data_IF_454472178456
#
_entry.id   IF_454472178456
#
_cell.length_a   1.000
_cell.length_b   1.000
_cell.length_c   1.000
_cell.angle_alpha   90.00
_cell.angle_beta   90.00
_cell.angle_gamma   90.00
#
_symmetry.space_group_name_H-M   'P 1'
#
loop_
_entity.id
_entity.type
_entity.pdbx_description
1 polymer ?
#
# COMPACT_ATOMS: atom_id res chain seq x y z
N UNK A 1 11.03 -2.17 2.27
CA UNK A 1 10.95 -1.69 0.85
C UNK A 1 11.88 -2.51 0.33
N UNK A 2 11.84 -1.97 -0.87
CA UNK A 2 12.44 -2.59 -2.32
C UNK A 2 13.83 -2.66 -2.33
N UNK A 3 14.62 -3.23 -2.89
CA UNK A 3 16.07 -2.66 -3.07
C UNK A 3 16.06 -1.53 -4.07
N UNK A 4 17.19 -0.72 -3.87
CA UNK A 4 17.57 0.45 -4.62
C UNK A 4 17.49 0.12 -6.04
N UNK A 5 17.26 1.20 -7.24
CA UNK A 5 17.02 0.98 -8.50
C UNK A 5 16.46 0.30 -9.17
N UNK A 6 15.04 -0.03 -7.56
CA UNK A 6 13.95 -0.86 -8.55
C UNK A 6 12.55 0.01 -9.11
N UNK A 7 12.44 0.21 -9.99
CA UNK A 7 11.21 0.15 -10.75
C UNK A 7 10.10 -0.60 -10.60
N UNK A 8 8.56 0.02 -10.92
CA UNK A 8 7.42 -0.90 -10.48
C UNK A 8 6.07 -0.03 -10.78
N UNK A 9 5.51 -1.20 -12.09
CA UNK A 9 4.40 -0.58 -12.45
C UNK A 9 3.47 -1.29 -12.40
N UNK A 10 1.95 -1.04 -11.89
CA UNK A 10 1.39 -1.83 -11.52
C UNK A 10 -0.40 -1.24 -11.28
N UNK A 11 -1.48 -2.38 -11.09
CA UNK A 11 -2.59 -1.92 -11.16
C UNK A 11 -3.70 -2.76 -10.40
N UNK A 12 -4.35 -2.35 -9.79
CA UNK A 12 -5.21 -2.98 -8.90
C UNK A 12 -6.84 -3.23 -8.92
N UNK A 13 -7.91 -4.25 -8.97
CA UNK A 13 -9.65 -4.37 -8.72
C UNK A 13 -8.94 -3.71 -6.93
N UNK A 14 -9.98 -3.01 -5.94
CA UNK A 14 -10.48 -2.36 -5.22
C UNK A 14 -11.90 -2.49 -5.00
N UNK A 15 -11.69 -3.42 -3.77
CA UNK A 15 -13.13 -3.69 -3.31
C UNK A 15 -13.70 -2.28 -2.59
N UNK A 16 -15.00 -1.82 -2.62
CA UNK A 16 -15.38 -0.73 -2.05
C UNK A 16 -15.32 -0.51 -0.58
N UNK A 17 -15.33 -1.95 -0.07
CA UNK A 17 -14.95 -1.94 1.54
C UNK A 17 -13.94 -1.43 1.70
N UNK A 18 -12.61 -1.40 0.71
CA UNK A 18 -11.40 -0.80 1.39
C UNK A 18 -11.28 1.01 0.49
N UNK A 19 -12.18 0.91 0.15
CA UNK A 19 -12.13 2.31 -0.07
C UNK A 19 -13.02 3.71 0.69
N UNK A 20 -12.75 4.82 0.34
CA UNK A 20 -13.29 5.88 1.14
C UNK A 20 -14.89 5.64 1.21
N UNK A 21 -15.64 5.54 2.52
CA UNK A 21 -17.07 5.32 2.06
C UNK A 21 -18.16 6.33 1.31
N UNK A 22 -17.50 7.30 0.73
CA UNK A 22 -18.54 7.76 -0.06
C UNK A 22 -18.57 7.01 -1.72
N UNK A 23 -17.35 6.02 -1.80
CA UNK A 23 -17.34 5.33 -2.84
C UNK A 23 -18.31 3.90 -3.05
N UNK A 24 -19.40 4.28 -3.46
CA UNK A 24 -20.14 2.94 -3.26
C UNK A 24 -20.00 1.99 -4.12
N UNK A 25 -18.94 2.00 -4.71
CA UNK A 25 -18.71 1.00 -6.19
C UNK A 25 -17.52 0.68 -6.13
N UNK A 26 -17.02 -0.14 -6.77
CA UNK A 26 -15.64 -1.34 -6.77
C UNK A 26 -14.96 -0.27 -7.39
N UNK A 27 -13.60 -0.04 -6.91
CA UNK A 27 -12.71 0.42 -8.96
C UNK A 27 -11.68 0.10 -8.61
N UNK A 28 -10.69 0.72 -9.30
CA UNK A 28 -9.35 0.33 -9.74
C UNK A 28 -8.20 1.50 -9.41
N UNK A 29 -6.77 1.21 -9.07
CA UNK A 29 -6.15 1.98 -9.04
C UNK A 29 -4.59 1.54 -10.00
N UNK A 30 -3.65 2.28 -10.32
CA UNK A 30 -2.65 2.46 -11.11
C UNK A 30 -1.69 3.18 -10.46
N UNK A 31 -0.74 2.34 -10.57
CA UNK A 31 0.54 2.96 -9.95
C UNK A 31 1.99 2.75 -10.14
N UNK A 32 2.93 4.23 -10.01
CA UNK A 32 4.41 4.12 -10.56
C UNK A 32 4.89 4.02 -9.25
N UNK A 33 6.02 3.01 -9.13
CA UNK A 33 6.83 3.58 -7.64
C UNK A 33 7.87 3.13 -8.10
N UNK A 34 9.21 3.96 -7.96
CA UNK A 34 10.57 3.81 -7.44
C UNK A 34 10.90 4.31 -6.09
N UNK A 35 11.83 2.75 -6.26
CA UNK A 35 13.24 3.30 -5.03
C UNK A 35 14.26 3.67 -5.43
N UNK A 36 14.51 4.19 -5.36
CA UNK A 36 15.74 5.20 -5.55
C UNK A 36 17.00 4.87 -4.81
N UNK A 37 16.63 5.11 -3.81
CA UNK A 37 18.00 4.81 -2.90
C UNK A 37 17.50 3.44 -1.54
N UNK A 38 18.60 2.91 -1.39
CA UNK A 38 18.43 1.64 -1.07
C UNK A 38 17.48 2.19 0.78
N UNK A 39 17.11 3.14 0.80
CA UNK A 39 16.40 3.83 1.75
C UNK A 39 15.25 4.83 1.72
N UNK A 40 14.80 5.15 0.29
CA UNK A 40 14.03 6.03 -0.04
C UNK A 40 13.19 5.79 -1.40
N UNK A 41 11.93 5.58 -0.88
CA UNK A 41 10.97 4.54 -1.91
C UNK A 41 9.88 5.91 -2.12
N UNK A 42 9.60 6.16 -3.66
CA UNK A 42 8.60 7.11 -3.80
C UNK A 42 7.50 6.54 -5.12
N UNK A 43 6.31 6.44 -4.92
CA UNK A 43 5.00 6.22 -5.45
C UNK A 43 3.82 7.09 -5.81
N UNK A 44 3.78 7.11 -6.90
CA UNK A 44 2.36 7.96 -7.48
C UNK A 44 1.20 6.91 -7.93
N UNK A 45 0.50 7.22 -7.51
CA UNK A 45 -0.89 6.01 -7.15
C UNK A 45 -2.52 7.52 -8.03
N UNK A 46 -2.54 6.18 -8.60
CA UNK A 46 -4.30 7.25 -9.32
C UNK A 46 -5.07 5.98 -8.56
N UNK A 47 -6.60 6.54 -8.64
CA UNK A 47 -7.43 5.67 -8.20
C UNK A 47 -8.69 6.01 -8.91
N UNK A 48 -9.48 5.32 -10.18
CA UNK A 48 -10.65 5.45 -10.65
C UNK A 48 -11.99 5.84 -10.09
N UNK A 49 -12.36 7.01 -10.22
CA UNK A 49 -13.69 7.64 -10.32
C UNK A 49 -14.52 7.43 -11.05
N UNK A 50 -15.67 6.86 -10.75
CA UNK A 50 -17.51 7.08 -11.65
C UNK A 50 -17.91 8.14 -11.84
N UNK A 51 -18.31 8.63 -12.73
CA UNK A 51 -18.90 9.72 -13.18
C UNK A 51 -20.26 9.53 -12.46
N UNK A 52 -20.95 8.61 -12.55
CA UNK A 52 -22.16 8.72 -11.50
C UNK A 52 -22.09 8.79 -9.69
N UNK A 53 -20.77 8.78 -9.44
CA UNK A 53 -20.53 8.98 -8.30
C UNK A 53 -19.66 10.77 -7.87
N UNK A 54 -19.95 11.54 -8.77
CA UNK A 54 -19.09 12.25 -9.43
C UNK A 54 -20.11 13.44 -9.45
N UNK A 55 -21.46 12.80 -9.93
CA UNK A 55 -22.86 13.79 -10.35
C UNK A 55 -22.86 14.04 -11.56
N UNK A 56 -21.54 13.39 -12.53
CA UNK A 56 -21.22 13.76 -13.83
C UNK A 56 -22.45 13.16 -14.60
N UNK A 57 -23.07 12.19 -14.32
CA UNK A 57 -24.26 11.66 -15.63
C UNK A 57 -25.43 12.86 -16.37
N UNK A 58 -25.79 13.60 -15.66
CA UNK A 58 -26.43 14.91 -16.31
C UNK A 58 -25.54 15.50 -17.59
N UNK A 59 -24.37 15.54 -17.30
CA UNK A 59 -23.78 15.82 -18.37
C UNK A 59 -23.04 15.04 -19.55
N UNK A 60 -23.60 13.65 -19.05
CA UNK A 60 -23.14 12.94 -20.68
C UNK A 60 -21.98 12.01 -20.06
N UNK A 61 -21.30 11.69 -19.37
CA UNK A 61 -20.85 11.25 -18.64
C UNK A 61 -20.91 9.89 -17.85
N UNK A 62 -20.33 8.54 -18.09
CA UNK A 62 -20.51 7.51 -17.85
C UNK A 62 -19.65 6.90 -17.17
N UNK A 63 -19.81 5.82 -16.51
CA UNK A 63 -18.45 4.62 -16.32
C UNK A 63 -17.17 5.54 -16.04
N UNK A 64 -16.23 5.20 -15.69
CA UNK A 64 -15.16 5.74 -15.22
C UNK A 64 -14.11 6.70 -16.15
N UNK A 65 -14.51 7.82 -16.02
CA UNK A 65 -14.25 9.12 -16.23
C UNK A 65 -13.26 10.17 -15.64
N UNK A 66 -12.76 10.19 -14.39
CA UNK A 66 -12.38 10.66 -13.99
C UNK A 66 -11.23 10.17 -12.89
N UNK A 67 -9.90 10.43 -11.88
CA UNK A 67 -9.48 9.82 -11.34
C UNK A 67 -8.80 10.81 -10.03
N UNK A 68 -8.49 10.51 -8.32
CA UNK A 68 -8.35 10.98 -7.90
C UNK A 68 -6.08 10.44 -8.05
N UNK A 69 -5.06 11.15 -7.86
CA UNK A 69 -3.85 11.32 -8.11
C UNK A 69 -3.43 11.53 -6.51
N UNK A 70 -2.21 10.77 -6.23
CA UNK A 70 -1.63 11.20 -5.01
C UNK A 70 -0.24 10.52 -4.87
N UNK A 71 0.52 11.17 -4.21
CA UNK A 71 2.01 10.95 -3.79
C UNK A 71 2.16 9.81 -2.56
N UNK A 72 3.22 9.06 -2.62
CA UNK A 72 3.28 8.42 -1.67
C UNK A 72 5.07 8.21 -1.49
N UNK A 73 5.60 8.58 0.16
CA UNK A 73 7.06 8.07 0.22
C UNK A 73 7.42 6.83 1.17
N UNK A 74 8.09 6.16 1.32
CA UNK A 74 8.56 5.50 2.66
C UNK A 74 10.42 5.57 2.72
N UNK A 75 10.30 6.26 3.63
CA UNK A 75 12.18 7.00 4.04
C UNK A 75 12.34 5.47 5.12
N UNK A 76 13.58 4.81 5.11
CA UNK A 76 13.87 3.86 6.07
C UNK A 76 14.64 4.86 6.57
N UNK A 77 14.60 4.59 8.14
CA UNK A 77 15.41 5.35 8.96
C UNK A 77 16.31 4.44 9.81
N UNK A 78 15.78 3.35 10.03
CA UNK A 78 17.14 2.13 10.65
C UNK A 78 16.70 0.30 9.43
N UNK A 79 18.15 0.17 9.35
CA UNK A 79 18.03 -1.25 8.32
C UNK A 79 18.15 -2.17 9.55
N UNK A 80 17.65 -3.21 8.85
CA UNK A 80 17.74 -4.05 9.56
C UNK A 80 19.04 -5.12 10.10
N UNK A 81 19.36 -5.05 11.67
CA UNK A 81 20.44 -5.66 12.20
C UNK A 81 21.35 -4.34 12.13
N UNK A 82 21.27 -3.12 11.83
CA UNK A 82 22.17 -2.15 11.54
C UNK A 82 23.10 -1.70 13.13
N UNK A 83 22.41 -1.70 14.33
CA UNK A 83 23.15 -2.01 15.69
C UNK A 83 23.19 -2.79 16.36
N UNK A 84 22.22 -4.22 15.78
CA UNK A 84 22.23 -5.09 16.80
C UNK A 84 21.61 -6.57 15.94
N UNK A 85 22.33 -7.34 16.32
CA UNK A 85 21.56 -8.77 15.21
C UNK A 85 19.76 -8.80 15.23
N UNK A 86 19.03 -8.46 16.04
CA UNK A 86 17.84 -8.72 16.64
C UNK A 86 17.07 -7.42 16.03
N UNK A 87 17.69 -6.17 15.91
CA UNK A 87 17.59 -5.04 15.57
C UNK A 87 16.67 -4.41 13.95
N UNK A 88 15.17 -4.67 14.07
CA UNK A 88 14.33 -4.44 13.12
C UNK A 88 14.38 -3.02 12.24
N UNK A 89 14.06 -3.39 11.07
CA UNK A 89 14.13 -2.03 9.70
C UNK A 89 13.00 -1.03 10.39
N UNK A 90 13.23 0.21 10.62
CA UNK A 90 12.39 1.20 10.78
C UNK A 90 12.11 1.77 9.47
N UNK A 91 10.63 2.29 9.22
CA UNK A 91 10.52 2.99 7.78
C UNK A 91 9.61 4.21 8.73
N UNK A 92 9.71 5.13 8.27
CA UNK A 92 8.36 6.52 7.80
C UNK A 92 8.22 6.81 7.05
N UNK A 93 6.32 6.45 6.91
CA UNK A 93 5.97 6.92 5.43
C UNK A 93 4.89 7.78 5.29
N UNK A 94 4.73 7.85 4.13
CA UNK A 94 3.27 9.09 4.34
C UNK A 94 2.47 8.37 2.75
N UNK A 95 1.08 8.63 2.55
CA UNK A 95 0.66 8.70 1.59
C UNK A 95 -0.48 10.02 1.82
N UNK A 96 -0.51 10.46 0.36
CA UNK A 96 -0.94 11.45 0.26
C UNK A 96 -1.08 12.32 1.31
N UNK A 97 0.39 13.37 1.30
CA UNK A 97 0.63 13.86 2.53
C UNK A 97 -0.01 15.74 2.72
N UNK A 98 -0.24 15.80 1.32
CA UNK A 98 -0.34 17.42 0.77
C UNK A 98 -1.64 17.55 0.06
N UNK A 99 -2.24 18.06 -0.38
CA UNK A 99 -3.53 18.69 -1.19
C UNK A 99 -3.56 19.96 -1.35
N UNK A 100 -3.71 20.57 -2.54
CA UNK A 100 -3.70 21.72 -3.08
C UNK A 100 -5.01 22.21 -2.94
N UNK A 101 -5.99 21.35 -3.12
CA UNK A 101 -7.41 21.77 -3.03
C UNK A 101 -8.08 22.50 -2.05
N UNK A 102 -7.33 22.84 -1.07
CA UNK A 102 -8.14 23.27 0.21
C UNK A 102 -6.98 24.41 0.38
N UNK A 103 -6.23 25.30 -0.20
CA UNK A 103 -5.21 26.78 0.04
C UNK A 103 -3.85 25.40 0.56
N UNK A 104 -3.18 24.49 -0.23
CA UNK A 104 -2.07 24.09 0.42
C UNK A 104 -1.72 23.37 1.72
N UNK A 105 -2.55 22.56 2.35
CA UNK A 105 -2.62 21.91 3.47
C UNK A 105 -1.84 20.51 3.50
N UNK A 106 -1.00 20.15 4.34
CA UNK A 106 -0.30 19.24 4.50
C UNK A 106 -1.05 18.42 6.12
N UNK A 107 -1.56 16.97 5.76
CA UNK A 107 -2.39 16.27 6.54
C UNK A 107 -3.88 16.64 6.45
N UNK A 108 -4.68 16.65 5.38
CA UNK A 108 -5.95 18.13 5.18
C UNK A 108 -6.98 16.78 6.08
N UNK A 109 -7.87 17.02 6.50
CA UNK A 109 -8.76 17.10 7.86
C UNK A 109 -9.96 16.89 6.50
N UNK A 110 -10.32 17.18 5.73
CA UNK A 110 -11.41 17.26 4.59
C UNK A 110 -11.15 17.45 3.04
N UNK A 111 -11.82 17.02 2.34
CA UNK A 111 -11.63 17.05 0.68
C UNK A 111 -11.10 15.68 0.28
N UNK A 112 -10.22 15.95 -0.94
CA UNK A 112 -9.45 15.41 -1.65
C UNK A 112 -8.21 14.43 -1.05
N UNK A 113 -7.92 14.78 0.04
CA UNK A 113 -7.15 14.08 0.89
C UNK A 113 -7.38 12.35 0.92
N UNK A 114 -8.14 11.70 0.14
CA UNK A 114 -8.33 10.51 0.41
C UNK A 114 -7.78 9.60 1.11
N UNK A 115 -6.34 9.65 0.87
CA UNK A 115 -5.44 8.75 0.83
C UNK A 115 -4.66 8.80 2.23
N UNK A 116 -4.82 10.04 2.58
CA UNK A 116 -3.66 10.94 3.70
C UNK A 116 -3.36 10.35 4.76
N UNK A 117 -1.58 9.82 4.69
CA UNK A 117 -1.91 8.94 6.15
C UNK A 117 -0.73 9.15 6.47
N UNK A 118 0.39 8.87 7.57
CA UNK A 118 1.35 9.14 8.06
C UNK A 118 1.27 7.78 8.91
N UNK A 119 2.87 6.71 8.62
CA UNK A 119 3.06 5.57 9.55
C UNK A 119 4.43 5.85 10.17
N UNK A 120 4.76 5.09 11.36
CA UNK A 120 5.93 4.51 11.68
C UNK A 120 5.86 3.09 11.41
N UNK A 121 6.59 1.90 10.52
CA UNK A 121 6.67 0.50 10.43
C UNK A 121 8.13 0.02 11.20
N UNK A 122 7.93 -0.93 12.13
CA UNK A 122 9.02 -1.78 11.89
C UNK A 122 9.07 -3.05 11.90
N UNK A 123 9.90 -3.79 11.08
CA UNK A 123 9.53 -4.98 10.56
C UNK A 123 10.72 -5.81 10.99
N UNK A 124 10.53 -7.22 10.78
CA UNK A 124 11.59 -8.35 11.48
C UNK A 124 11.52 -9.39 10.97
N UNK A 125 12.70 -9.67 9.80
CA UNK A 125 12.68 -11.30 9.11
C UNK A 125 13.65 -11.91 9.83
N UNK A 126 13.18 -13.48 9.99
CA UNK A 126 13.77 -14.17 10.97
C UNK A 126 14.05 -15.55 9.84
N UNK A 127 15.13 -15.73 9.42
CA UNK A 127 15.34 -16.97 8.79
C UNK A 127 14.81 -18.54 9.67
N UNK A 128 14.50 -18.92 9.05
CA UNK A 128 13.97 -20.48 9.75
C UNK A 128 14.54 -21.66 9.41
N UNK A 129 14.65 -22.25 8.41
CA UNK A 129 15.34 -23.32 7.87
C UNK A 129 15.59 -23.24 6.29
N UNK A 130 16.69 -23.27 5.56
CA UNK A 130 16.92 -22.96 4.34
C UNK A 130 16.50 -21.43 3.70
N UNK A 131 15.29 -21.34 2.92
CA UNK A 131 15.05 -20.54 2.45
C UNK A 131 13.86 -19.73 3.26
N UNK A 132 13.53 -20.52 4.30
CA UNK A 132 11.91 -20.49 4.79
C UNK A 132 12.13 -19.37 5.41
N UNK A 133 11.07 -18.14 5.82
CA UNK A 133 11.30 -17.01 6.19
C UNK A 133 10.05 -16.33 6.85
N UNK A 134 10.04 -16.03 8.38
CA UNK A 134 8.85 -15.46 8.77
C UNK A 134 9.27 -14.14 8.96
N UNK A 135 8.37 -13.53 8.86
CA UNK A 135 8.47 -11.77 9.04
C UNK A 135 7.28 -11.42 9.67
N UNK A 136 7.83 -10.38 10.73
CA UNK A 136 7.21 -9.88 11.86
C UNK A 136 7.20 -8.32 11.36
N UNK A 137 5.74 -7.50 11.64
CA UNK A 137 5.27 -6.37 11.24
C UNK A 137 4.45 -5.46 12.14
N UNK A 138 5.37 -4.38 12.83
CA UNK A 138 4.50 -3.61 13.30
C UNK A 138 4.08 -2.45 12.97
N UNK A 139 3.54 -1.76 13.10
CA UNK A 139 3.38 -0.40 12.89
C UNK A 139 1.95 0.37 13.04
N UNK A 140 1.84 1.73 13.41
CA UNK A 140 0.96 3.11 13.81
C UNK A 140 1.00 3.95 12.74
N UNK A 141 -0.20 3.94 12.50
CA UNK A 141 -1.37 4.52 11.45
C UNK A 141 -1.49 5.85 12.12
N UNK A 142 -1.37 7.31 11.29
CA UNK A 142 -2.13 8.02 11.92
C UNK A 142 -2.57 8.82 10.97
N UNK A 143 -3.74 9.88 10.87
CA UNK A 143 -3.88 10.84 9.97
C UNK A 143 -4.73 11.80 10.73
N UNK A 144 -5.42 13.21 10.19
CA UNK A 144 -6.22 14.15 10.54
C UNK A 144 -8.12 14.01 9.87
N UNK A 145 -7.77 13.16 9.38
CA UNK A 145 -9.19 12.79 8.44
C UNK A 145 -10.63 12.76 9.65
N UNK A 146 -11.74 13.41 9.52
CA UNK A 146 -12.56 13.36 10.05
C UNK A 146 -13.90 12.24 9.38
N UNK A 147 -13.24 11.95 8.27
CA UNK A 147 -14.72 11.23 7.52
C UNK A 147 -14.29 9.88 7.14
N UNK A 148 -12.85 9.22 7.36
CA UNK A 148 -12.67 7.82 7.56
C UNK A 148 -11.08 7.61 8.08
N UNK A 149 -11.29 8.58 9.66
CA UNK A 149 -10.02 8.52 10.66
C UNK A 149 -9.41 7.32 11.07
N UNK A 150 -8.23 6.64 10.59
CA UNK A 150 -7.89 5.08 10.66
C UNK A 150 -6.04 5.77 11.60
N UNK A 151 -6.63 5.60 12.87
CA UNK A 151 -5.05 5.86 13.76
C UNK A 151 -5.29 4.71 14.83
N UNK A 152 -4.21 3.85 14.60
CA UNK A 152 -3.68 2.95 15.74
C UNK A 152 -2.73 1.86 14.87
N UNK A 153 -2.59 1.01 15.91
CA UNK A 153 -1.99 -0.10 15.55
C UNK A 153 -2.51 -0.89 14.35
N UNK A 154 -1.26 -1.39 13.76
CA UNK A 154 -1.51 -2.47 12.56
C UNK A 154 -0.35 -3.31 12.77
N UNK A 155 -0.81 -4.78 12.54
CA UNK A 155 0.14 -5.93 12.79
C UNK A 155 0.17 -7.03 11.60
N UNK A 156 1.70 -7.29 11.22
CA UNK A 156 1.42 -8.37 10.15
C UNK A 156 2.64 -9.36 10.56
N UNK A 157 1.98 -10.53 9.68
CA UNK A 157 2.73 -11.69 10.21
C UNK A 157 2.89 -12.32 8.45
N UNK A 158 4.41 -12.36 7.69
CA UNK A 158 4.49 -12.78 6.68
C UNK A 158 5.11 -14.16 6.76
N UNK A 159 4.84 -15.36 5.74
CA UNK A 159 5.75 -16.60 5.30
C UNK A 159 6.04 -16.63 3.84
N UNK A 160 7.52 -17.22 4.16
CA UNK A 160 7.79 -17.47 2.96
C UNK A 160 8.25 -19.06 2.65
N UNK A 161 7.89 -20.17 2.41
CA UNK A 161 7.75 -21.15 2.12
C UNK A 161 9.56 -21.57 1.60
N UNK A 162 10.10 -22.13 2.25
CA UNK A 162 10.93 -22.83 1.56
C UNK A 162 10.87 -23.69 0.12
N UNK A 163 9.79 -24.29 0.05
CA UNK A 163 9.50 -25.54 -0.85
C UNK A 163 8.88 -24.48 -1.98
N UNK A 164 8.66 -22.86 -1.87
CA UNK A 164 8.09 -22.46 -2.94
C UNK A 164 8.70 -20.52 -2.79
N UNK A 165 9.72 -20.38 -2.62
CA UNK A 165 10.16 -19.07 -2.72
C UNK A 165 9.43 -17.97 -3.32
N UNK A 166 8.71 -17.91 -4.18
CA UNK A 166 8.23 -17.17 -5.08
C UNK A 166 6.86 -16.79 -4.17
N UNK A 167 6.38 -17.99 -3.64
CA UNK A 167 4.91 -17.59 -2.70
C UNK A 167 5.68 -16.28 -1.66
N UNK A 168 4.76 -15.74 -0.87
CA UNK A 168 4.42 -15.13 0.05
C UNK A 168 2.91 -14.93 0.75
N UNK A 169 2.60 -15.19 1.61
CA UNK A 169 1.32 -15.20 2.81
C UNK A 169 1.54 -14.36 3.22
N UNK A 170 0.75 -13.52 3.94
CA UNK A 170 0.73 -12.51 4.50
C UNK A 170 -0.98 -13.05 5.47
N UNK A 171 -1.08 -12.29 6.90
CA UNK A 171 -1.87 -11.61 7.63
C UNK A 171 -1.46 -10.80 8.67
N UNK A 172 -2.59 -9.97 8.28
CA UNK A 172 -2.54 -8.69 8.59
C UNK A 172 -3.82 -8.12 9.59
N UNK A 173 -3.48 -7.22 10.47
CA UNK A 173 -4.60 -6.19 10.93
C UNK A 173 -4.36 -5.44 10.76
N UNK A 174 -5.24 -4.09 10.07
CA UNK A 174 -4.82 -2.68 9.61
C UNK A 174 -5.45 -1.66 10.46
N UNK A 175 -5.65 -2.12 11.71
CA UNK A 175 -6.09 -0.68 12.69
C UNK A 175 -7.50 -0.81 12.63
N UNK A 176 -8.12 -1.46 11.66
CA UNK A 176 -9.31 -1.48 11.45
C UNK A 176 -10.35 -3.02 11.73
N UNK A 177 -9.56 -3.88 10.73
CA UNK A 177 -9.82 -5.26 9.99
C UNK A 177 -8.69 -6.08 9.93
N UNK A 178 -8.77 -7.17 9.96
CA UNK A 178 -8.21 -8.72 9.68
C UNK A 178 -8.09 -8.87 7.76
N UNK A 179 -7.35 -8.93 7.57
CA UNK A 179 -7.05 -9.34 5.76
C UNK A 179 -5.91 -10.48 6.01
N UNK A 180 -6.21 -11.58 5.14
CA UNK A 180 -5.07 -12.25 4.23
C UNK A 180 -4.99 -11.98 3.07
N UNK A 181 -4.02 -11.98 2.60
CA UNK A 181 -3.60 -12.17 1.44
C UNK A 181 -2.26 -13.08 0.73
N UNK A 182 -1.75 -12.88 -0.40
CA UNK A 182 -0.95 -13.69 -0.76
C UNK A 182 -0.13 -12.82 -1.86
N UNK A 183 1.03 -13.18 -2.16
CA UNK A 183 1.87 -12.61 -3.59
C UNK A 183 2.73 -13.78 -4.10
N UNK A 184 2.51 -13.66 -5.25
CA UNK A 184 3.25 -14.54 -5.94
C UNK A 184 4.33 -13.93 -7.31
N UNK A 185 5.76 -14.21 -7.27
CA UNK A 185 6.28 -13.97 -7.85
C UNK A 185 6.55 -14.56 -9.34
N UNK A 186 6.20 -14.38 -10.58
CA UNK A 186 5.98 -14.63 -11.86
C UNK A 186 7.54 -14.19 -12.73
N UNK A 187 8.15 -15.23 -13.46
CA UNK A 187 9.12 -15.07 -14.00
C UNK A 187 10.21 -13.62 -13.21
N UNK A 188 10.53 -13.46 -12.05
CA UNK A 188 11.26 -12.94 -11.41
C UNK A 188 10.97 -11.12 -11.55
N UNK A 189 9.82 -11.04 -12.38
CA UNK A 189 9.32 -9.48 -12.84
C UNK A 189 8.05 -9.31 -12.77
N UNK A 190 7.23 -10.35 -12.61
CA UNK A 190 5.42 -10.50 -12.59
C UNK A 190 5.32 -10.42 -11.07
N UNK A 191 4.79 -9.41 -10.05
CA UNK A 191 3.66 -9.36 -9.07
C UNK A 191 2.58 -9.74 -9.33
N UNK A 192 2.00 -11.11 -9.29
CA UNK A 192 0.93 -11.55 -8.70
C UNK A 192 0.04 -11.08 -7.13
N UNK A 193 -0.65 -10.32 -6.70
CA UNK A 193 -1.17 -9.91 -5.14
C UNK A 193 -2.24 -10.46 -5.76
N UNK A 194 -3.09 -10.60 -4.41
CA UNK A 194 -4.62 -11.27 -3.93
C UNK A 194 -4.87 -10.73 -2.76
N UNK A 195 -5.49 -10.61 -2.19
CA UNK A 195 -6.03 -10.54 -0.55
C UNK A 195 -7.06 -10.56 -0.14
N UNK A 196 -7.75 -10.61 0.68
CA UNK A 196 -9.43 -10.49 1.63
C UNK A 196 -8.93 -10.00 2.57
N UNK A 197 -10.46 -9.11 2.67
CA UNK A 197 -10.38 -8.13 3.67
C UNK A 197 -11.84 -8.53 4.42
N UNK A 198 -11.02 -8.72 5.51
CA UNK A 198 -12.14 -9.45 6.92
C UNK A 198 -12.96 -11.12 6.40
N UNK A 199 -11.73 -11.78 5.39
CA UNK A 199 -11.95 -12.76 4.84
C UNK A 199 -13.35 -12.75 4.20
N UNK A 200 -13.54 -11.57 3.46
CA UNK A 200 -15.13 -11.61 2.13
C UNK A 200 -14.74 -10.88 1.11
N UNK A 201 -13.81 -9.39 1.30
CA UNK A 201 -14.16 -9.00 0.31
C UNK A 201 -12.44 -8.88 -0.36
N UNK A 202 -13.01 -9.72 -1.57
CA UNK A 202 -11.55 -9.53 -1.98
C UNK A 202 -10.71 -8.30 -2.89
N UNK A 203 -9.71 -8.23 -2.76
CA UNK A 203 -8.77 -7.07 -3.65
C UNK A 203 -7.99 -7.69 -4.71
N UNK A 204 -7.19 -7.55 -5.52
CA UNK A 204 -5.90 -7.98 -6.43
C UNK A 204 -5.82 -7.51 -7.70
N UNK A 205 -4.33 -7.62 -7.32
CA UNK A 205 -3.83 -6.75 -9.00
C UNK A 205 -2.24 -7.66 -9.32
N UNK A 206 -1.82 -6.86 -10.19
CA UNK A 206 -0.97 -6.98 -10.96
C UNK A 206 0.50 -6.01 -10.58
N UNK A 207 1.77 -6.06 -10.66
CA UNK A 207 2.68 -5.53 -10.61
C UNK A 207 3.84 -5.93 -11.59
N UNK A 208 4.40 -4.84 -12.53
CA UNK A 208 5.63 -5.28 -12.80
C UNK A 208 6.58 -4.68 -12.37
N UNK A 209 8.12 -5.57 -12.14
CA UNK A 209 9.20 -4.75 -11.31
C UNK A 209 9.92 -5.37 -12.21
N UNK A 210 11.05 -4.12 -11.94
CA UNK A 210 12.32 -4.21 -13.30
C UNK A 210 13.66 -3.42 -11.99
N UNK A 211 14.49 -4.39 -12.30
CA UNK A 211 15.64 -3.58 -11.62
C UNK A 211 16.63 -2.62 -12.80
N UNK A 212 16.55 -1.90 -12.58
CA UNK A 212 17.42 -0.64 -13.63
C UNK A 212 18.98 -1.03 -13.28
N UNK A 213 19.92 -0.75 -14.45
CA UNK A 213 21.19 -0.77 -14.37
C UNK A 213 22.25 0.60 -13.32
#
# INVERSE_FOLDING_TARGET
>A
MQRDKTFMVGGNFLNKELTPPTWYYHTYNYFLNVTIFPFLEVAYTCTLFKAEALGLKPYGYSGFTNQDRYFSARLRVLKEGQFWKYMPAVVLGTSDPFTSSGGGQVGTTEGNGYYSRFYIAASKHIPVVGKEEIGVHLSYLYNNRKEYKLNGFALGVTYNPSFHPQLRVIAEYDSKDFALGATYLLFKHLHVQVEMQRMKYFTGGLTYKIHLK
#
